data_IF_044790043862
#
_entry.id   IF_044790043862
#
_cell.length_a   1.000
_cell.length_b   1.000
_cell.length_c   1.000
_cell.angle_alpha   90.00
_cell.angle_beta   90.00
_cell.angle_gamma   90.00
#
_symmetry.space_group_name_H-M   'P 1'
#
loop_
_entity.id
_entity.type
_entity.pdbx_description
1 polymer ?
#
# COMPACT_ATOMS: atom_id res chain seq x y z
N UNK A 1 -22.52 0.63 -11.46
CA UNK A 1 -20.84 0.42 -11.63
C UNK A 1 -20.58 0.70 -12.55
N UNK A 2 -20.19 2.01 -12.71
CA UNK A 2 -19.71 2.28 -14.74
C UNK A 2 -17.90 1.82 -14.56
N UNK A 3 -17.96 0.66 -15.72
CA UNK A 3 -16.94 0.23 -16.30
C UNK A 3 -15.97 0.95 -17.08
N UNK A 4 -14.92 1.58 -16.32
CA UNK A 4 -14.22 2.65 -16.30
C UNK A 4 -12.76 1.24 -15.58
N UNK A 5 -12.01 0.90 -16.97
CA UNK A 5 -11.01 0.41 -16.93
C UNK A 5 -9.61 1.22 -16.64
N UNK A 6 -9.07 1.02 -15.59
CA UNK A 6 -7.62 1.46 -15.34
C UNK A 6 -6.92 0.93 -14.47
N UNK A 7 -5.87 0.86 -14.49
CA UNK A 7 -4.24 0.08 -13.66
C UNK A 7 -4.41 1.13 -12.81
N UNK A 8 -3.91 1.06 -11.47
CA UNK A 8 -3.66 2.09 -10.38
C UNK A 8 -2.41 1.54 -9.49
N UNK A 9 -1.07 1.92 -9.72
CA UNK A 9 -0.22 0.84 -9.09
C UNK A 9 -0.12 1.86 -7.70
N UNK A 10 -0.26 0.96 -6.66
CA UNK A 10 0.22 1.81 -5.20
C UNK A 10 1.21 1.20 -4.93
N UNK A 11 2.09 2.17 -4.86
CA UNK A 11 3.56 1.83 -3.69
C UNK A 11 3.42 1.82 -2.10
N UNK A 12 2.97 1.04 -1.61
CA UNK A 12 2.80 1.26 0.04
C UNK A 12 4.42 0.88 0.65
N UNK A 13 4.35 2.21 1.55
CA UNK A 13 5.33 1.85 2.36
C UNK A 13 5.12 2.49 3.95
N UNK A 14 3.48 1.98 4.12
CA UNK A 14 3.09 2.41 5.45
C UNK A 14 3.96 4.27 5.67
N UNK A 15 4.51 5.02 5.67
CA UNK A 15 4.98 6.28 5.83
C UNK A 15 4.12 7.16 5.26
N UNK A 16 4.24 8.70 5.82
CA UNK A 16 4.03 9.55 4.55
C UNK A 16 5.45 10.20 4.49
N UNK A 17 6.07 9.63 3.71
CA UNK A 17 7.57 9.59 3.00
C UNK A 17 8.11 11.16 2.90
N UNK A 18 7.35 12.08 2.38
CA UNK A 18 8.03 13.47 2.08
C UNK A 18 8.19 13.92 3.11
N UNK A 19 6.69 14.19 4.19
CA UNK A 19 6.56 14.71 5.54
C UNK A 19 7.92 13.62 6.35
N UNK A 20 8.00 12.39 6.17
CA UNK A 20 9.70 11.78 6.92
C UNK A 20 10.78 12.74 6.48
N UNK A 21 11.03 12.61 4.88
CA UNK A 21 12.23 13.18 4.62
C UNK A 21 12.51 15.17 4.56
N UNK A 22 11.67 15.46 4.53
CA UNK A 22 11.19 17.26 5.15
C UNK A 22 11.81 17.02 6.81
N UNK A 23 11.48 16.21 7.68
CA UNK A 23 11.79 15.95 9.27
C UNK A 23 13.34 15.82 9.42
N UNK A 24 13.76 15.21 8.39
CA UNK A 24 14.85 14.44 8.67
C UNK A 24 16.24 16.38 9.00
N UNK A 25 16.09 17.17 8.42
CA UNK A 25 16.91 18.19 8.88
C UNK A 25 16.50 18.86 10.74
N UNK A 26 15.60 18.70 11.02
CA UNK A 26 15.10 18.54 12.45
C UNK A 26 15.23 17.53 13.44
N UNK A 27 16.37 16.03 12.76
CA UNK A 27 16.41 15.15 13.51
C UNK A 27 14.77 14.55 14.03
N UNK A 28 13.52 14.94 13.20
CA UNK A 28 12.70 14.18 13.58
C UNK A 28 12.18 12.94 12.62
N UNK A 29 11.00 11.91 13.31
CA UNK A 29 10.28 11.20 12.73
C UNK A 29 9.20 11.01 13.68
N UNK A 30 8.25 12.28 13.69
CA UNK A 30 7.04 12.12 14.80
C UNK A 30 5.64 12.54 13.80
N UNK A 31 4.60 11.51 14.41
CA UNK A 31 3.36 11.52 13.48
C UNK A 31 3.62 11.46 11.85
N UNK A 32 4.20 10.57 11.50
CA UNK A 32 4.50 10.30 10.03
C UNK A 32 4.05 8.65 9.82
N UNK A 33 4.27 7.57 10.07
CA UNK A 33 4.22 6.36 10.21
C UNK A 33 2.29 6.12 10.09
N UNK A 34 1.72 5.35 8.92
CA UNK A 34 1.06 4.91 8.85
C UNK A 34 0.98 3.09 9.72
N UNK A 35 2.02 2.58 9.86
CA UNK A 35 1.94 1.29 10.05
C UNK A 35 0.96 0.84 11.60
N UNK A 36 0.41 -0.35 11.53
CA UNK A 36 -0.71 -0.73 12.23
C UNK A 36 -0.70 -2.17 12.41
N UNK A 37 -1.10 -3.23 13.84
CA UNK A 37 -0.79 -3.99 13.64
C UNK A 37 -2.38 -4.73 13.38
N UNK A 38 -2.84 -5.41 12.00
CA UNK A 38 -4.38 -5.55 11.31
C UNK A 38 -4.60 -6.68 11.75
N UNK A 39 -5.26 -6.62 12.69
CA UNK A 39 -5.73 -8.33 13.43
C UNK A 39 -6.32 -9.23 12.60
N UNK A 40 -7.17 -8.32 11.24
CA UNK A 40 -7.64 -9.40 9.97
C UNK A 40 -6.82 -9.96 9.27
N UNK A 41 -5.46 -9.18 8.93
CA UNK A 41 -4.76 -9.74 7.89
C UNK A 41 -3.38 -9.69 8.58
N UNK A 42 -2.83 -10.54 9.18
CA UNK A 42 -1.67 -10.89 9.96
C UNK A 42 -0.58 -10.89 8.97
N UNK A 43 -0.71 -11.11 7.68
CA UNK A 43 -0.19 -11.27 6.55
C UNK A 43 0.97 -10.40 6.46
N UNK A 44 0.31 -9.35 6.58
CA UNK A 44 0.93 -7.93 6.03
C UNK A 44 1.59 -7.15 7.01
N UNK A 45 2.13 -8.41 8.44
CA UNK A 45 3.68 -8.19 9.14
C UNK A 45 3.61 -6.41 9.57
N UNK A 46 2.20 -5.98 10.16
CA UNK A 46 2.31 -4.44 10.66
C UNK A 46 2.21 -3.14 9.87
N UNK A 47 1.60 -3.78 8.37
CA UNK A 47 2.23 -2.67 7.18
C UNK A 47 0.59 -1.74 7.52
N UNK A 48 -0.16 -2.15 8.31
CA UNK A 48 -1.84 -1.68 9.09
C UNK A 48 -2.75 -1.94 7.42
N UNK A 49 -3.30 -0.78 6.89
CA UNK A 49 -4.27 -0.75 6.08
C UNK A 49 -3.79 -2.43 4.86
N UNK A 50 -4.79 -3.51 4.69
CA UNK A 50 -5.31 -4.15 3.64
C UNK A 50 -6.03 -3.61 2.24
N UNK A 51 -4.62 -3.16 1.43
CA UNK A 51 -5.58 -2.46 0.24
C UNK A 51 -6.03 -3.45 -0.84
N UNK A 52 -5.83 -4.45 -0.53
CA UNK A 52 -6.40 -5.85 -1.33
C UNK A 52 -7.34 -6.03 -1.26
N UNK A 53 -7.47 -6.63 0.30
CA UNK A 53 -9.12 -6.28 1.07
C UNK A 53 -10.12 -5.52 0.75
N UNK A 54 -9.58 -4.25 1.10
CA UNK A 54 -10.33 -2.90 0.63
C UNK A 54 -10.92 -2.72 -0.83
N UNK A 55 -9.86 -2.61 -1.92
CA UNK A 55 -10.15 -3.01 -3.56
C UNK A 55 -11.38 -4.04 -3.66
N UNK A 56 -11.26 -4.90 -3.35
CA UNK A 56 -12.31 -6.25 -3.73
C UNK A 56 -13.48 -5.42 -3.08
N UNK A 57 -13.47 -5.28 -1.79
CA UNK A 57 -14.70 -5.03 -1.27
C UNK A 57 -15.62 -3.75 -1.95
N UNK A 58 -14.74 -3.50 -2.49
CA UNK A 58 -15.17 -2.38 -3.56
C UNK A 58 -15.59 -2.76 -4.89
N UNK A 59 -15.38 -4.00 -5.11
CA UNK A 59 -15.87 -4.83 -6.83
C UNK A 59 -14.80 -4.56 -7.60
N UNK A 60 -13.53 -4.26 -7.46
CA UNK A 60 -12.49 -3.88 -8.03
C UNK A 60 -11.61 -5.19 -8.03
N UNK A 61 -10.86 -5.75 -8.77
CA UNK A 61 -9.79 -6.33 -8.51
C UNK A 61 -7.83 -5.71 -7.97
N UNK A 62 -7.93 -6.55 -7.48
CA UNK A 62 -6.50 -6.20 -7.11
C UNK A 62 -5.51 -7.37 -6.78
N UNK A 63 -3.70 -7.33 -6.81
CA UNK A 63 -2.98 -7.87 -6.90
C UNK A 63 -1.74 -7.51 -5.75
N UNK A 64 -1.26 -7.99 -5.13
CA UNK A 64 0.10 -7.91 -4.17
C UNK A 64 0.91 -8.10 -4.67
N UNK A 65 2.10 -7.46 -4.75
CA UNK A 65 3.36 -7.98 -5.02
C UNK A 65 4.30 -7.58 -3.72
N UNK A 66 4.99 -8.63 -3.42
CA UNK A 66 6.60 -8.78 -2.84
C UNK A 66 7.67 -8.79 -3.32
N UNK A 67 7.77 -9.79 -4.61
CA UNK A 67 9.07 -10.02 -5.48
C UNK A 67 8.97 -8.72 -6.42
N UNK A 68 9.90 -7.99 -6.60
CA UNK A 68 9.68 -7.35 -7.73
C UNK A 68 10.05 -7.40 -9.08
N UNK A 69 10.45 -9.11 -9.17
CA UNK A 69 10.51 -9.83 -10.26
C UNK A 69 8.83 -10.30 -10.90
N UNK A 70 8.03 -9.95 -9.92
CA UNK A 70 6.77 -10.20 -10.16
C UNK A 70 6.21 -9.25 -10.87
N UNK A 71 6.58 -8.17 -11.12
CA UNK A 71 5.73 -6.70 -11.11
C UNK A 71 5.05 -6.69 -12.45
N UNK A 72 6.18 -7.54 -13.69
CA UNK A 72 5.88 -7.62 -14.82
C UNK A 72 4.45 -8.22 -15.20
N UNK A 73 4.66 -9.81 -14.49
CA UNK A 73 3.97 -10.60 -14.67
C UNK A 73 2.54 -10.22 -14.05
N UNK A 74 2.03 -9.23 -12.83
CA UNK A 74 1.04 -8.55 -12.59
C UNK A 74 0.66 -7.18 -13.13
N UNK A 75 1.46 -6.92 -13.65
CA UNK A 75 0.78 -5.63 -15.06
C UNK A 75 0.18 -6.44 -16.08
N UNK A 76 0.40 -7.57 -16.44
CA UNK A 76 -0.11 -7.84 -17.78
C UNK A 76 -1.29 -9.17 -17.82
N UNK A 77 -1.51 -8.73 -16.08
CA UNK A 77 -2.70 -10.06 -15.44
C UNK A 77 -4.01 -9.55 -16.10
#
# INVERSE_FOLDING_TARGET
QFKLPYIHVLVNNSYLCLIRQAQRGFDMDYCVQLAFDNINAPELEGYGVDHVAVVEGLGCKAIRVFDPNEIGAALAK
#
